data_IF_481388541085
#
_entry.id   IF_481388541085
#
_cell.length_a   1.000
_cell.length_b   1.000
_cell.length_c   1.000
_cell.angle_alpha   90.00
_cell.angle_beta   90.00
_cell.angle_gamma   90.00
#
_symmetry.space_group_name_H-M   'P 1'
#
loop_
_entity.id
_entity.type
_entity.pdbx_description
1 polymer ?
#
# COMPACT_ATOMS: atom_id res chain seq x y z
N UNK A 1 -0.07 9.95 4.42
CA UNK A 1 -1.12 10.84 4.73
C UNK A 1 -1.73 9.52 5.41
N UNK A 2 -2.16 9.74 7.02
CA UNK A 2 -2.88 9.28 7.49
C UNK A 2 -4.27 9.27 8.41
N UNK A 3 -4.63 8.08 8.73
CA UNK A 3 -6.18 7.80 8.90
C UNK A 3 -6.23 7.77 10.50
N UNK A 4 -7.18 6.98 10.64
CA UNK A 4 -7.89 6.39 11.97
C UNK A 4 -7.14 5.11 11.89
N UNK A 5 -6.82 4.26 10.76
CA UNK A 5 -6.40 3.45 11.22
C UNK A 5 -4.45 3.22 12.19
N UNK A 6 -4.37 4.50 12.34
CA UNK A 6 -2.85 4.58 12.73
C UNK A 6 -3.40 5.93 13.88
N UNK A 7 -3.05 6.91 13.33
CA UNK A 7 -2.87 8.07 14.41
C UNK A 7 -3.32 9.35 13.82
N UNK A 8 -4.05 9.52 12.23
CA UNK A 8 -5.07 10.05 11.39
C UNK A 8 -6.53 10.49 12.65
N UNK A 9 -6.96 11.39 12.04
CA UNK A 9 -8.32 11.55 12.67
C UNK A 9 -9.38 11.50 11.77
N UNK A 10 -9.42 11.18 10.29
CA UNK A 10 -10.23 10.84 9.44
C UNK A 10 -9.99 9.46 9.12
N UNK A 11 -11.23 8.85 8.92
CA UNK A 11 -11.17 7.39 8.03
C UNK A 11 -10.90 7.42 7.11
N UNK A 12 -10.43 6.05 6.36
CA UNK A 12 -10.16 5.74 5.34
C UNK A 12 -10.79 6.50 3.86
N UNK A 13 -12.16 6.53 4.32
CA UNK A 13 -13.03 7.07 3.23
C UNK A 13 -13.24 8.77 3.28
N UNK A 14 -13.12 8.88 4.45
CA UNK A 14 -13.03 10.70 4.72
C UNK A 14 -11.46 11.63 4.00
N UNK A 15 -11.24 10.98 4.71
CA UNK A 15 -9.49 11.35 3.76
C UNK A 15 -9.29 11.31 2.27
N UNK A 16 -9.76 10.08 1.70
CA UNK A 16 -10.12 10.20 0.59
C UNK A 16 -11.41 11.49 -0.62
N UNK A 17 -12.41 11.53 0.58
CA UNK A 17 -13.25 12.38 -0.06
C UNK A 17 -12.74 13.82 0.11
N UNK A 18 -11.82 13.86 1.68
CA UNK A 18 -11.18 15.57 1.49
C UNK A 18 -10.35 15.64 0.68
N UNK A 19 -9.21 14.66 0.32
CA UNK A 19 -8.14 14.27 -1.18
C UNK A 19 -8.91 15.05 -2.37
N UNK A 20 -10.01 14.46 -2.57
CA UNK A 20 -10.82 14.55 -3.85
C UNK A 20 -11.50 15.97 -4.11
N UNK A 21 -11.95 16.08 -2.80
CA UNK A 21 -11.82 17.68 -2.88
C UNK A 21 -11.32 18.67 -2.71
N UNK A 22 -10.18 18.58 -2.87
CA UNK A 22 -9.07 19.27 -2.71
C UNK A 22 -8.26 18.77 -4.31
N UNK A 23 -8.85 18.04 -5.69
CA UNK A 23 -8.46 17.93 -6.94
C UNK A 23 -7.66 16.97 -6.88
N UNK A 24 -7.18 16.35 -5.50
CA UNK A 24 -5.83 15.16 -5.58
C UNK A 24 -6.82 14.10 -6.70
N UNK A 25 -6.09 14.25 -7.62
CA UNK A 25 -5.80 12.62 -8.41
C UNK A 25 -5.62 11.30 -8.41
N UNK A 26 -4.10 11.23 -7.76
CA UNK A 26 -3.12 10.24 -7.27
C UNK A 26 -3.16 11.13 -5.78
N UNK A 27 -3.29 9.62 -4.58
CA UNK A 27 -2.87 9.05 -2.83
C UNK A 27 -2.57 8.28 -3.00
N UNK A 28 -1.63 8.28 -2.08
CA UNK A 28 -1.47 6.88 -1.11
C UNK A 28 -1.83 7.50 0.78
N UNK A 29 -2.67 6.28 0.85
CA UNK A 29 -2.70 6.05 2.28
C UNK A 29 -1.60 5.26 3.18
N UNK A 30 -0.52 5.82 4.25
CA UNK A 30 0.31 5.34 4.48
C UNK A 30 0.61 5.18 5.83
N UNK A 31 -0.74 4.78 6.60
CA UNK A 31 -0.69 4.35 7.92
C UNK A 31 0.66 3.60 8.98
N UNK A 32 0.38 4.24 9.81
CA UNK A 32 1.92 3.70 10.77
C UNK A 32 2.01 2.59 10.88
N UNK A 33 2.97 1.64 10.48
CA UNK A 33 3.06 0.14 10.33
C UNK A 33 1.97 -0.75 10.05
N UNK A 34 0.86 -0.02 9.48
CA UNK A 34 -0.40 -0.88 8.77
C UNK A 34 -1.04 -0.98 7.49
N UNK A 35 -1.53 -1.43 6.79
CA UNK A 35 -2.14 -1.63 5.90
C UNK A 35 -3.71 -1.54 5.73
N UNK A 36 -4.65 -1.94 7.36
CA UNK A 36 -5.84 -1.68 7.57
C UNK A 36 -6.71 -1.27 6.45
N UNK A 37 -6.31 -0.12 6.16
CA UNK A 37 -7.28 1.07 5.60
C UNK A 37 -6.94 1.07 4.45
N UNK A 38 -6.43 0.17 3.62
CA UNK A 38 -5.79 0.60 2.49
C UNK A 38 -7.15 0.17 1.28
N UNK A 39 -7.60 -1.09 1.69
CA UNK A 39 -8.67 -1.34 0.69
C UNK A 39 -10.24 -0.41 0.71
N UNK A 40 -10.11 0.01 2.19
CA UNK A 40 -11.58 0.75 2.35
C UNK A 40 -11.38 2.53 1.44
N UNK A 41 -10.00 2.99 1.53
CA UNK A 41 -9.03 3.68 1.09
C UNK A 41 -9.47 3.67 -0.59
N UNK A 42 -9.22 2.72 -1.02
CA UNK A 42 -8.90 1.90 -2.56
C UNK A 42 -10.63 1.65 -3.17
N UNK A 43 -11.31 1.59 -2.42
CA UNK A 43 -12.86 1.68 -2.52
C UNK A 43 -13.70 3.02 -2.91
N UNK A 44 -13.40 3.39 -1.77
CA UNK A 44 -13.31 5.04 -1.88
C UNK A 44 -12.92 6.25 -2.91
N UNK A 45 -11.82 5.82 -3.19
CA UNK A 45 -10.86 6.00 -4.51
C UNK A 45 -11.44 5.60 -5.99
N UNK A 46 -12.09 4.50 -5.83
CA UNK A 46 -12.85 4.24 -7.01
C UNK A 46 -13.68 4.53 -7.46
N UNK A 47 -15.11 5.05 -6.32
CA UNK A 47 -16.14 5.88 -6.55
C UNK A 47 -16.19 7.45 -6.51
N UNK A 48 -14.90 8.15 -6.04
CA UNK A 48 -14.62 9.36 -5.98
C UNK A 48 -13.73 9.68 -7.50
N UNK A 49 -12.92 9.29 -8.37
CA UNK A 49 -12.16 9.34 -9.23
C UNK A 49 -11.07 9.23 -8.66
N UNK A 50 -10.41 9.19 -7.72
CA UNK A 50 -8.78 8.83 -7.27
C UNK A 50 -8.06 7.94 -7.08
N UNK A 51 -6.78 7.64 -7.47
CA UNK A 51 -6.32 6.46 -7.83
C UNK A 51 -5.49 6.28 -6.45
N UNK A 52 -5.96 5.65 -5.40
CA UNK A 52 -5.09 5.21 -4.39
C UNK A 52 -4.16 4.05 -4.22
N UNK A 53 -2.92 4.30 -4.50
CA UNK A 53 -1.76 3.68 -4.35
C UNK A 53 -1.92 3.03 -2.65
N UNK A 54 -1.89 1.72 -2.48
CA UNK A 54 -1.48 1.23 -1.31
C UNK A 54 -0.01 1.03 -1.32
N UNK A 55 -0.48 1.62 0.30
CA UNK A 55 1.25 2.08 1.15
C UNK A 55 0.72 1.77 2.46
N UNK A 56 1.69 2.32 2.90
CA UNK A 56 1.90 2.01 4.61
C UNK A 56 3.28 2.65 4.87
N UNK A 57 3.70 3.33 5.79
CA UNK A 57 4.57 4.14 6.63
C UNK A 57 5.29 3.33 7.65
N UNK A 58 6.85 2.55 7.45
CA UNK A 58 7.01 1.87 8.23
C UNK A 58 8.49 2.67 9.42
N UNK A 59 7.78 2.42 10.62
CA UNK A 59 8.86 3.39 11.08
C UNK A 59 10.34 2.47 11.55
N UNK A 60 11.01 2.92 11.22
CA UNK A 60 12.32 2.40 11.70
C UNK A 60 13.40 2.91 12.47
N UNK A 61 14.52 2.13 12.61
CA UNK A 61 15.81 2.96 13.34
C UNK A 61 16.95 3.16 11.42
N UNK A 62 17.44 4.38 11.96
CA UNK A 62 18.56 4.58 11.10
C UNK A 62 19.57 3.94 10.67
N UNK A 63 19.91 3.14 12.04
CA UNK A 63 21.32 2.38 11.53
C UNK A 63 21.27 1.27 12.60
N UNK A 64 21.92 0.19 13.03
CA UNK A 64 21.86 -1.06 13.79
C UNK A 64 22.17 -0.71 15.37
N UNK A 65 22.01 -1.08 16.61
CA UNK A 65 22.41 -0.46 17.86
C UNK A 65 23.45 -0.47 18.07
N UNK A 66 24.35 -0.81 17.07
CA UNK A 66 26.06 -0.81 17.23
C UNK A 66 26.88 -0.27 16.68
N UNK A 67 26.30 0.94 16.12
CA UNK A 67 26.30 2.13 15.12
C UNK A 67 26.28 3.56 15.63
N UNK A 68 27.30 4.34 15.50
CA UNK A 68 27.18 5.89 15.83
C UNK A 68 26.20 6.50 15.78
N UNK A 69 24.97 6.10 14.55
CA UNK A 69 23.99 6.54 14.31
C UNK A 69 22.66 6.59 15.35
N UNK A 70 23.05 5.03 16.05
CA UNK A 70 21.95 4.67 16.87
C UNK A 70 20.95 5.42 17.32
N UNK A 71 19.75 5.02 17.12
CA UNK A 71 18.86 5.14 18.04
C UNK A 71 17.86 6.68 17.39
N UNK A 72 18.45 7.26 16.12
CA UNK A 72 17.93 7.70 14.91
C UNK A 72 16.36 6.85 14.95
N UNK A 73 15.16 7.28 15.00
CA UNK A 73 14.17 6.68 14.48
C UNK A 73 13.95 7.81 12.92
N UNK A 74 13.93 6.71 11.65
CA UNK A 74 13.23 6.92 10.24
C UNK A 74 12.16 6.72 10.10
N UNK A 75 11.38 6.51 8.94
CA UNK A 75 10.05 6.06 8.43
C UNK A 75 10.48 6.10 6.94
N UNK A 76 10.09 4.65 6.80
CA UNK A 76 10.04 4.43 5.19
C UNK A 76 8.31 4.18 4.76
N UNK A 77 8.40 4.79 4.00
CA UNK A 77 7.30 4.75 2.80
C UNK A 77 7.49 3.23 2.29
N UNK A 78 6.63 2.15 2.13
CA UNK A 78 6.28 1.71 1.05
C UNK A 78 5.87 1.73 -0.04
N UNK A 79 5.37 1.52 -1.00
CA UNK A 79 4.40 1.79 -2.12
C UNK A 79 4.17 0.43 -2.68
N UNK A 80 2.75 -0.40 -3.27
CA UNK A 80 2.54 -1.35 -3.29
C UNK A 80 1.98 -1.47 -4.84
N UNK A 81 1.73 -2.47 -5.42
CA UNK A 81 0.72 -2.39 -6.95
C UNK A 81 -0.46 -2.44 -6.08
N UNK A 82 -1.63 -2.09 -7.09
CA UNK A 82 -3.13 -2.70 -6.53
C UNK A 82 -3.22 -3.62 -6.22
N UNK A 83 -3.55 -4.01 -4.85
CA UNK A 83 -3.86 -5.31 -4.39
C UNK A 83 -2.68 -5.73 -3.23
N UNK A 84 -1.87 -4.66 -2.90
CA UNK A 84 -0.82 -4.60 -2.17
C UNK A 84 0.22 -5.10 -2.33
N UNK A 85 1.15 -5.92 -0.97
CA UNK A 85 2.50 -6.57 -1.17
C UNK A 85 2.54 -7.96 -2.12
N UNK A 86 3.48 -8.81 -2.80
CA UNK A 86 3.33 -9.54 -3.47
C UNK A 86 3.50 -10.83 -2.37
N UNK A 87 3.95 -10.73 -1.03
CA UNK A 87 4.13 -11.73 -0.13
C UNK A 87 3.32 -11.12 1.41
N UNK A 88 2.10 -10.72 1.17
CA UNK A 88 1.42 -10.35 2.50
C UNK A 88 1.60 -10.54 4.14
N UNK A 89 2.33 -12.48 3.64
CA UNK A 89 2.34 -13.46 5.19
C UNK A 89 3.82 -12.47 5.65
N UNK A 90 4.73 -12.63 5.27
CA UNK A 90 5.76 -12.24 5.64
C UNK A 90 5.92 -10.89 5.87
N UNK A 91 5.46 -9.66 5.39
CA UNK A 91 5.37 -8.23 4.98
C UNK A 91 4.35 -7.82 6.21
N UNK A 92 3.33 -8.47 6.92
CA UNK A 92 2.55 -8.19 7.66
C UNK A 92 3.09 -8.81 9.16
N UNK A 93 3.85 -10.16 9.01
CA UNK A 93 4.31 -10.21 10.20
C UNK A 93 5.51 -9.37 10.72
N UNK A 94 6.46 -8.72 9.71
CA UNK A 94 7.01 -7.66 9.84
C UNK A 94 6.23 -6.20 10.92
N UNK A 95 5.29 -6.31 10.20
CA UNK A 95 4.58 -5.12 10.84
C UNK A 95 4.03 -4.93 11.81
N UNK A 96 3.57 -6.12 12.29
CA UNK A 96 3.13 -6.73 13.80
C UNK A 96 3.96 -6.59 14.31
N UNK A 97 5.26 -7.01 14.24
CA UNK A 97 6.24 -6.77 15.44
C UNK A 97 6.61 -5.71 15.90
N UNK A 98 6.40 -4.72 14.92
CA UNK A 98 6.88 -3.39 15.43
C UNK A 98 5.46 -2.84 16.06
N UNK A 99 4.34 -3.20 15.47
CA UNK A 99 3.16 -3.10 16.24
C UNK A 99 2.40 -3.53 17.85
N UNK A 100 3.15 -4.51 18.14
CA UNK A 100 3.00 -5.38 19.49
C UNK A 100 4.15 -4.82 20.21
N UNK A 101 5.55 -4.19 19.66
CA UNK A 101 6.17 -3.25 20.78
C UNK A 101 5.83 -2.28 20.67
N UNK A 102 4.75 -1.42 19.71
CA UNK A 102 4.01 -0.05 20.39
C UNK A 102 3.59 0.03 22.05
N UNK A 103 3.01 -0.94 22.25
CA UNK A 103 2.38 -1.41 23.58
C UNK A 103 3.14 -1.19 24.71
N UNK A 104 4.28 -2.17 24.57
CA UNK A 104 4.96 -2.47 25.69
C UNK A 104 5.63 -0.72 25.87
N UNK A 105 5.95 0.06 24.20
CA UNK A 105 6.63 1.65 24.70
C UNK A 105 5.63 2.44 25.55
N UNK A 106 4.51 2.17 24.81
CA UNK A 106 3.31 3.11 25.22
C UNK A 106 3.79 2.81 27.13
N UNK A 107 3.59 2.22 27.43
CA UNK A 107 2.98 1.64 28.96
C UNK A 107 4.69 2.26 29.31
N UNK A 108 6.00 1.89 28.86
CA UNK A 108 7.10 2.74 29.22
C UNK A 108 7.12 4.38 29.39
N UNK A 109 6.10 5.03 28.60
CA UNK A 109 6.11 6.50 28.53
C UNK A 109 5.26 6.93 29.52
N UNK A 110 3.60 5.93 30.06
CA UNK A 110 3.02 6.30 31.01
C UNK A 110 4.08 6.32 31.74
N UNK A 111 5.00 5.31 32.50
CA UNK A 111 5.49 4.82 33.57
C UNK A 111 6.66 6.05 33.57
N UNK A 112 7.19 6.53 33.00
CA UNK A 112 7.68 8.15 33.25
C UNK A 112 7.46 9.04 32.98
N UNK A 113 6.03 9.35 32.56
CA UNK A 113 4.95 10.46 32.88
C UNK A 113 4.62 10.19 33.80
N UNK A 114 4.06 9.35 34.60
CA UNK A 114 3.97 8.93 36.32
C UNK A 114 5.22 9.67 36.98
N UNK A 115 6.55 9.19 37.20
CA UNK A 115 7.92 9.27 37.82
C UNK A 115 7.79 10.85 37.47
N UNK A 116 7.61 11.79 36.58
CA UNK A 116 7.39 13.05 36.58
C UNK A 116 6.14 13.81 36.70
N UNK A 117 5.39 13.30 37.39
CA UNK A 117 3.95 14.20 37.94
C UNK A 117 3.41 14.50 37.44
N UNK A 118 3.60 13.37 35.97
CA UNK A 118 1.92 13.87 34.90
C UNK A 118 1.12 12.55 34.75
N UNK A 119 0.33 11.99 35.83
CA UNK A 119 0.06 10.54 35.29
C UNK A 119 -0.60 10.54 34.60
N UNK A 120 -1.26 10.14 33.78
CA UNK A 120 -2.22 9.52 32.61
C UNK A 120 -2.62 8.13 32.67
N UNK A 121 -3.33 7.33 32.42
CA UNK A 121 -3.95 6.12 32.28
C UNK A 121 -3.64 5.39 30.97
N UNK A 122 -3.04 4.57 30.93
CA UNK A 122 -2.15 3.67 29.40
C UNK A 122 -3.80 3.48 29.14
N UNK A 123 -4.58 2.35 29.34
CA UNK A 123 -5.87 2.35 29.50
C UNK A 123 -7.07 3.57 28.08
N UNK A 124 -6.51 4.70 28.84
CA UNK A 124 -6.91 5.59 27.94
C UNK A 124 -6.15 6.26 26.64
N UNK A 125 -4.97 6.21 26.71
CA UNK A 125 -3.92 5.70 25.53
C UNK A 125 -4.46 4.95 24.69
N UNK A 126 -4.70 3.78 25.16
CA UNK A 126 -5.58 2.71 24.31
C UNK A 126 -6.63 3.19 23.66
N UNK A 127 -7.83 3.88 24.33
CA UNK A 127 -8.61 4.26 24.01
C UNK A 127 -9.26 5.18 23.19
N UNK A 128 -7.93 6.19 23.62
CA UNK A 128 -7.57 7.14 21.93
C UNK A 128 -7.59 6.64 21.14
N UNK A 129 -6.28 5.64 21.08
CA UNK A 129 -5.68 5.03 19.62
C UNK A 129 -7.13 4.68 18.52
N UNK A 130 -7.83 3.91 19.63
CA UNK A 130 -9.40 3.23 19.07
C UNK A 130 -9.15 1.64 18.91
N UNK A 131 -10.01 0.61 18.79
CA UNK A 131 -9.78 -0.22 18.40
C UNK A 131 -8.91 -1.40 17.32
N UNK A 132 -8.34 -2.00 18.10
CA UNK A 132 -7.38 -2.57 17.18
C UNK A 132 -5.76 -1.56 16.75
N UNK A 133 -6.00 -0.14 17.04
CA UNK A 133 -4.93 0.36 16.70
C UNK A 133 -3.84 0.43 17.43
N UNK A 134 -2.23 0.58 17.36
CA UNK A 134 -1.28 0.32 17.80
C UNK A 134 -0.79 1.59 18.45
N UNK A 135 -0.92 2.06 19.72
CA UNK A 135 -0.47 3.43 20.16
C UNK A 135 0.55 3.44 20.14
N UNK A 136 0.97 5.25 19.76
CA UNK A 136 1.70 6.39 19.48
C UNK A 136 2.11 7.34 20.50
N UNK A 137 3.09 8.29 19.96
CA UNK A 137 3.08 9.36 20.64
C UNK A 137 2.14 10.10 20.90
N UNK A 138 1.77 10.43 19.72
CA UNK A 138 0.62 11.30 19.67
C UNK A 138 -0.89 10.86 20.19
N UNK A 139 -1.14 9.94 20.38
CA UNK A 139 -2.34 8.94 21.73
C UNK A 139 -1.71 9.17 22.78
N UNK A 140 -0.37 9.55 23.59
CA UNK A 140 0.14 9.58 24.41
C UNK A 140 0.00 11.20 24.65
N UNK A 141 0.31 12.15 23.64
CA UNK A 141 0.39 13.49 23.64
C UNK A 141 -1.60 13.59 23.61
N UNK A 142 -2.41 13.44 23.26
CA UNK A 142 -3.77 13.79 23.50
C UNK A 142 -3.76 13.56 25.06
N UNK A 143 -4.00 12.49 25.13
CA UNK A 143 -3.64 11.60 26.92
C UNK A 143 -3.42 12.70 27.56
N UNK A 144 -2.14 13.12 27.53
CA UNK A 144 -1.43 14.33 28.69
C UNK A 144 -2.29 15.87 28.55
N UNK A 145 -2.74 16.28 27.36
CA UNK A 145 -3.95 17.13 26.84
C UNK A 145 -4.98 16.98 27.15
N UNK A 146 -5.64 15.81 27.33
CA UNK A 146 -7.09 15.91 28.07
C UNK A 146 -6.77 15.79 29.68
N UNK A 147 -5.93 15.37 30.25
CA UNK A 147 -5.27 15.47 31.53
C UNK A 147 -4.97 16.66 31.97
N UNK A 148 -4.80 17.64 31.23
CA UNK A 148 -4.58 18.96 31.82
C UNK A 148 -3.12 19.13 32.04
N UNK A 149 -2.18 18.18 31.43
CA UNK A 149 -0.77 18.05 32.03
C UNK A 149 -0.33 19.51 31.08
N UNK A 150 -0.64 19.38 29.93
CA UNK A 150 0.10 19.89 28.91
C UNK A 150 -1.25 21.10 28.29
N UNK A 151 -0.93 22.16 27.30
CA UNK A 151 -1.84 23.52 26.83
C UNK A 151 -1.78 22.69 25.05
N UNK A 152 -1.32 21.96 24.87
CA UNK A 152 -1.50 21.71 23.13
C UNK A 152 -0.76 19.98 23.24
N UNK A 153 -0.70 19.46 22.18
CA UNK A 153 0.15 18.40 21.76
C UNK A 153 1.25 18.56 21.30
N UNK A 154 1.20 19.81 20.93
CA UNK A 154 2.82 19.97 20.36
C UNK A 154 3.63 20.39 21.98
N UNK A 155 3.29 20.67 22.72
CA UNK A 155 3.75 21.20 23.95
C UNK A 155 4.05 19.95 24.58
N UNK A 156 3.03 18.80 24.69
CA UNK A 156 3.27 17.38 25.03
C UNK A 156 4.90 16.99 24.13
N UNK A 157 4.80 16.91 23.07
CA UNK A 157 6.12 16.90 22.06
C UNK A 157 7.03 17.20 22.47
N UNK A 158 6.97 18.59 22.71
CA UNK A 158 8.45 19.65 23.35
C UNK A 158 9.05 19.41 24.09
N UNK A 159 8.04 19.14 25.67
CA UNK A 159 8.26 19.06 26.72
C UNK A 159 8.69 17.71 27.25
N UNK A 160 8.03 16.52 26.85
CA UNK A 160 8.39 14.79 27.21
C UNK A 160 8.28 14.25 25.85
N UNK A 161 7.76 14.01 25.52
CA UNK A 161 7.42 12.86 24.02
C UNK A 161 8.35 13.02 22.94
N UNK A 162 8.99 14.04 22.90
CA UNK A 162 10.25 14.24 21.26
C UNK A 162 11.18 13.43 21.52
N UNK A 163 12.15 13.30 20.61
CA UNK A 163 13.20 11.76 20.70
C UNK A 163 14.08 12.37 21.62
N UNK A 164 14.37 11.62 22.37
CA UNK A 164 15.40 11.94 23.46
C UNK A 164 14.72 12.49 24.74
N UNK A 165 13.48 12.77 24.47
CA UNK A 165 12.69 13.28 25.51
C UNK A 165 12.65 12.96 27.25
N UNK A 166 12.21 13.32 27.95
CA UNK A 166 12.11 12.85 29.21
C UNK A 166 11.14 11.50 29.56
N UNK A 167 10.32 11.90 28.81
CA UNK A 167 8.94 10.41 28.85
C UNK A 167 9.36 9.58 27.48
N UNK A 168 9.94 9.52 26.18
CA UNK A 168 10.73 9.07 25.41
C UNK A 168 11.07 7.32 25.48
N UNK A 169 10.13 6.96 24.76
CA UNK A 169 10.78 5.43 25.04
C UNK A 169 10.62 4.69 23.63
N UNK A 170 12.10 3.69 23.74
CA UNK A 170 11.67 3.25 21.88
C UNK A 170 10.96 2.24 22.07
N UNK A 171 10.77 1.47 20.65
CA UNK A 171 9.80 0.47 20.35
C UNK A 171 10.68 -0.50 19.71
N UNK A 172 10.05 -1.31 18.77
CA UNK A 172 10.46 -2.49 18.30
C UNK A 172 10.96 -2.35 16.88
N UNK A 173 10.62 -1.08 16.38
CA UNK A 173 11.23 -0.65 15.29
C UNK A 173 12.49 -1.43 14.35
N UNK A 174 12.25 -2.04 13.26
CA UNK A 174 13.32 -2.81 12.01
C UNK A 174 14.30 -1.95 11.67
N UNK A 175 15.18 -2.39 11.66
CA UNK A 175 16.65 -1.43 10.91
C UNK A 175 16.10 -1.43 9.64
N UNK A 176 16.35 0.26 9.10
CA UNK A 176 16.18 0.49 7.50
C UNK A 176 16.45 -0.74 6.81
N UNK A 177 17.98 -0.66 6.76
CA UNK A 177 18.67 -1.33 6.15
C UNK A 177 18.13 -3.00 6.17
N UNK A 178 16.89 -3.35 6.91
CA UNK A 178 16.34 -5.23 6.46
C UNK A 178 14.33 -4.09 6.23
N UNK A 179 14.13 -3.47 6.60
CA UNK A 179 12.93 -2.85 5.81
C UNK A 179 13.12 -2.59 4.31
N UNK A 180 14.20 -2.02 3.47
CA UNK A 180 14.20 -1.63 2.63
C UNK A 180 14.40 -3.02 1.69
N UNK A 181 15.25 -3.73 1.90
CA UNK A 181 14.94 -5.50 1.15
C UNK A 181 13.61 -5.78 1.69
N UNK A 182 12.87 -5.67 3.06
CA UNK A 182 11.79 -6.74 2.72
C UNK A 182 11.00 -5.83 1.85
N UNK A 183 11.19 -5.09 1.65
CA UNK A 183 9.58 -4.11 1.08
C UNK A 183 10.07 -4.35 -0.84
N UNK A 184 11.43 -4.52 -1.30
CA UNK A 184 11.74 -4.98 -2.28
C UNK A 184 11.20 -6.12 -2.66
N UNK A 185 11.68 -7.25 -1.44
CA UNK A 185 10.65 -8.83 -2.14
C UNK A 185 9.66 -8.45 -2.17
N UNK A 186 8.72 -7.95 -1.08
CA UNK A 186 7.26 -7.88 -1.46
C UNK A 186 6.65 -7.30 -2.80
N UNK A 187 7.61 -6.79 -3.55
CA UNK A 187 6.96 -5.94 -4.90
C UNK A 187 6.53 -4.85 -4.91
N UNK A 188 7.35 -3.83 -3.40
CA UNK A 188 7.22 -2.66 -3.22
C UNK A 188 8.50 -1.43 -3.53
N UNK A 189 7.59 0.08 -4.11
CA UNK A 189 9.03 0.94 -3.71
C UNK A 189 9.23 1.56 -2.51
N UNK A 190 10.25 1.69 -2.12
CA UNK A 190 10.72 2.49 -0.23
C UNK A 190 10.88 3.68 -1.05
N UNK A 191 10.78 4.81 0.15
CA UNK A 191 10.99 5.69 -0.02
C UNK A 191 11.48 6.51 1.35
N UNK A 192 12.62 7.12 1.48
CA UNK A 192 12.01 7.97 2.56
C UNK A 192 11.52 8.74 3.17
N UNK A 193 10.79 8.76 4.20
CA UNK A 193 9.66 10.30 4.81
C UNK A 193 10.40 11.11 5.16
N UNK A 194 9.74 12.52 5.18
CA UNK A 194 9.90 14.01 5.79
C UNK A 194 11.32 13.30 6.39
N UNK A 195 12.55 13.38 5.35
CA UNK A 195 14.00 13.87 5.84
C UNK A 195 14.56 14.94 6.80
N UNK A 196 13.87 15.56 6.69
CA UNK A 196 13.59 16.98 7.38
C UNK A 196 13.78 16.76 8.91
N UNK A 197 13.27 15.59 9.55
CA UNK A 197 12.49 14.78 10.89
C UNK A 197 14.04 14.40 11.48
N UNK A 198 14.67 14.07 10.32
CA UNK A 198 16.48 13.32 10.94
C UNK A 198 17.51 14.73 11.82
N UNK A 199 17.62 14.23 13.16
CA UNK A 199 18.36 15.13 13.94
C UNK A 199 19.54 14.83 13.55
N UNK A 200 20.07 13.19 13.48
CA UNK A 200 21.93 13.19 13.03
C UNK A 200 22.17 13.89 11.67
N UNK A 201 23.38 13.04 10.96
CA UNK A 201 23.87 13.32 9.56
C UNK A 201 23.09 12.77 8.69
N UNK A 202 22.06 13.65 8.01
CA UNK A 202 21.43 13.32 6.98
C UNK A 202 21.42 12.98 6.02
N UNK A 203 23.08 13.56 5.52
CA UNK A 203 23.69 13.21 4.13
C UNK A 203 23.89 11.72 4.26
N UNK A 204 24.53 11.23 5.67
CA UNK A 204 25.24 9.81 6.01
C UNK A 204 24.29 8.54 5.76
N UNK A 205 23.04 9.48 6.37
CA UNK A 205 21.99 8.63 6.34
C UNK A 205 21.23 8.23 5.19
N UNK A 206 21.08 9.24 4.30
CA UNK A 206 20.54 8.80 3.02
C UNK A 206 21.09 8.08 2.26
N UNK A 207 22.74 8.54 2.02
CA UNK A 207 23.81 7.44 1.66
C UNK A 207 23.69 6.26 1.48
N UNK A 208 23.67 5.81 3.19
CA UNK A 208 23.83 4.60 3.11
C UNK A 208 22.44 3.58 2.97
N UNK A 209 21.01 4.66 3.37
CA UNK A 209 19.82 3.99 2.55
C UNK A 209 19.99 3.76 1.36
N UNK A 210 20.68 4.76 0.36
CA UNK A 210 20.62 4.69 -1.03
C UNK A 210 22.08 3.03 -1.40
N UNK A 211 22.66 3.57 -0.74
CA UNK A 211 23.67 1.80 -0.88
C UNK A 211 22.85 0.50 -0.53
N UNK A 212 21.72 0.63 0.23
CA UNK A 212 20.87 -0.56 0.62
C UNK A 212 19.18 -1.23 -0.58
N UNK A 213 19.53 0.34 -1.85
CA UNK A 213 18.14 0.38 -2.54
C UNK A 213 17.33 1.63 -2.49
N UNK A 214 17.42 2.08 -1.54
CA UNK A 214 16.64 3.12 -1.27
C UNK A 214 15.96 3.59 -2.62
N UNK A 215 14.53 3.78 -3.09
CA UNK A 215 14.43 4.03 -4.41
C UNK A 215 13.78 5.28 -4.52
N UNK A 216 13.59 6.20 -3.37
CA UNK A 216 13.28 7.45 -3.29
C UNK A 216 13.47 8.08 -1.81
N UNK A 217 12.83 9.83 -1.94
CA UNK A 217 12.88 10.38 -1.00
C UNK A 217 11.85 11.56 -0.83
N UNK A 218 11.50 12.06 0.21
CA UNK A 218 10.57 12.98 0.11
C UNK A 218 11.01 14.39 0.35
N UNK A 219 10.65 15.06 -0.86
CA UNK A 219 11.29 16.22 -1.30
C UNK A 219 9.93 17.89 -0.93
N UNK A 220 8.89 17.74 -2.03
CA UNK A 220 7.83 18.15 -1.91
C UNK A 220 7.38 18.44 -0.98
N UNK A 221 7.40 19.03 -0.14
CA UNK A 221 6.30 19.68 1.19
C UNK A 221 6.59 21.20 1.14
N UNK A 222 7.52 21.80 0.83
CA UNK A 222 7.25 23.31 0.77
C UNK A 222 8.75 23.54 0.22
N UNK A 223 9.01 25.29 -0.27
CA UNK A 223 10.04 25.54 -1.07
C UNK A 223 11.12 25.37 -0.12
N UNK A 224 11.05 25.53 0.91
CA UNK A 224 12.43 25.06 1.73
C UNK A 224 13.12 23.62 1.52
N UNK A 225 12.13 22.56 1.81
CA UNK A 225 12.47 21.30 1.59
C UNK A 225 12.57 21.03 0.09
N UNK A 226 12.15 21.35 -0.69
CA UNK A 226 12.40 21.19 -1.69
C UNK A 226 13.70 21.80 -1.85
N UNK A 227 14.58 22.61 -1.72
CA UNK A 227 15.67 23.41 -1.89
C UNK A 227 16.96 23.21 -1.53
N UNK A 228 16.63 22.11 0.02
CA UNK A 228 16.84 21.46 0.98
C UNK A 228 17.73 19.51 0.79
N UNK A 229 16.32 19.10 0.14
CA UNK A 229 16.20 17.99 -0.36
C UNK A 229 16.33 17.00 -1.63
N UNK A 230 16.53 18.26 -2.04
CA UNK A 230 15.97 17.93 -3.68
C UNK A 230 17.62 17.82 -4.52
N UNK A 231 18.70 18.66 -4.14
CA UNK A 231 20.44 17.93 -4.43
C UNK A 231 20.30 17.10 -3.84
N UNK A 232 20.31 16.67 -2.61
CA UNK A 232 20.30 15.47 -1.75
C UNK A 232 19.76 14.15 -2.92
N UNK A 233 18.37 14.37 -3.11
CA UNK A 233 18.10 13.26 -4.14
C UNK A 233 18.62 13.12 -5.06
N UNK A 234 19.10 14.24 -6.12
CA UNK A 234 19.79 14.13 -7.29
C UNK A 234 21.32 13.26 -7.34
N UNK A 235 21.77 13.76 -5.99
CA UNK A 235 23.49 13.41 -5.55
C UNK A 235 23.63 11.57 -5.71
N UNK A 236 22.33 11.18 -4.59
CA UNK A 236 22.47 9.36 -4.68
C UNK A 236 21.28 9.19 -5.37
N UNK A 237 20.79 9.50 -6.75
CA UNK A 237 19.73 9.02 -7.95
C UNK A 237 18.61 8.66 -7.20
N UNK A 238 17.97 9.35 -5.99
CA UNK A 238 16.70 9.17 -5.60
C UNK A 238 15.71 9.49 -6.66
N UNK A 239 14.04 9.11 -6.47
CA UNK A 239 12.88 9.72 -6.73
C UNK A 239 12.96 10.86 -5.74
N UNK A 240 12.12 11.87 -6.31
CA UNK A 240 11.80 12.98 -5.50
C UNK A 240 10.22 12.51 -5.33
N UNK A 241 9.67 12.35 -4.20
CA UNK A 241 8.22 12.37 -3.91
C UNK A 241 7.69 13.75 -3.35
N UNK A 242 6.43 13.29 -2.70
CA UNK A 242 6.23 14.29 -1.59
C UNK A 242 4.71 14.24 -1.12
N UNK A 243 4.55 14.22 0.10
CA UNK A 243 3.24 13.81 0.90
C UNK A 243 2.75 15.17 1.85
N UNK A 244 1.78 15.52 2.18
CA UNK A 244 1.39 16.18 3.00
C UNK A 244 1.58 15.96 4.16
N UNK A 245 1.84 14.84 4.29
CA UNK A 245 2.03 13.97 5.85
C UNK A 245 0.61 14.26 7.43
N UNK A 246 -0.49 14.30 6.37
CA UNK A 246 -1.38 14.66 6.75
C UNK A 246 -2.25 13.94 7.79
N UNK A 247 -2.61 14.20 9.04
CA UNK A 247 -3.28 13.38 10.11
C UNK A 247 -4.81 14.22 10.64
N UNK A 248 -5.46 15.49 10.35
CA UNK A 248 -6.26 16.10 10.70
C UNK A 248 -6.49 16.64 12.05
N UNK A 249 -4.69 17.13 12.22
CA UNK A 249 -4.61 17.71 13.87
C UNK A 249 -5.11 19.43 13.93
N UNK A 250 -4.95 19.83 12.79
CA UNK A 250 -5.26 21.08 12.92
C UNK A 250 -3.59 22.29 13.38
N UNK A 251 -2.87 21.68 13.05
CA UNK A 251 -1.54 22.08 13.57
C UNK A 251 -1.06 22.73 12.50
N UNK A 252 -0.76 24.26 12.74
CA UNK A 252 -0.08 24.97 12.05
C UNK A 252 0.92 25.00 10.57
N UNK A 253 1.79 23.78 10.49
CA UNK A 253 3.08 23.18 9.91
C UNK A 253 2.13 22.10 8.79
N UNK A 254 1.00 22.12 9.47
CA UNK A 254 0.10 20.70 8.76
C UNK A 254 -0.33 20.89 7.34
N UNK A 255 0.12 20.22 6.53
CA UNK A 255 -0.57 20.44 5.04
C UNK A 255 -1.95 20.11 4.46
N UNK A 256 -2.74 20.40 4.26
CA UNK A 256 -3.51 20.08 3.61
C UNK A 256 -3.47 19.38 2.46
N UNK A 257 -4.41 17.70 2.52
CA UNK A 257 -4.09 17.44 0.79
C UNK A 257 -4.18 18.00 -0.14
N UNK A 258 -3.31 17.90 -1.13
CA UNK A 258 -3.30 18.49 -2.29
C UNK A 258 -2.91 19.71 -2.40
N UNK A 259 -2.66 20.70 -1.45
CA UNK A 259 -2.10 21.82 -1.12
C UNK A 259 -0.40 21.78 -1.05
N UNK A 260 0.54 20.79 -1.27
CA UNK A 260 2.11 21.07 -1.44
C UNK A 260 2.22 21.39 -2.57
N UNK A 261 3.63 21.94 -2.77
CA UNK A 261 3.94 22.48 -4.07
C UNK A 261 4.51 20.72 -5.12
N UNK A 262 3.39 20.14 -4.92
CA UNK A 262 3.43 18.78 -5.68
C UNK A 262 3.96 18.85 -7.02
N UNK A 263 5.10 18.44 -7.92
CA UNK A 263 4.85 18.49 -9.46
C UNK A 263 4.35 17.30 -9.93
N UNK A 264 3.30 17.58 -10.78
CA UNK A 264 2.62 15.66 -11.21
C UNK A 264 3.67 14.94 -12.15
N UNK A 265 4.45 15.49 -12.75
CA UNK A 265 6.11 14.98 -13.08
C UNK A 265 6.41 13.55 -12.42
N UNK A 266 6.90 14.33 -10.96
CA UNK A 266 7.26 13.40 -9.77
C UNK A 266 6.37 12.15 -9.47
N UNK A 267 5.06 12.06 -9.73
CA UNK A 267 3.85 10.78 -9.33
C UNK A 267 4.13 10.04 -10.87
N UNK A 268 4.88 10.76 -11.89
CA UNK A 268 4.79 10.14 -13.12
C UNK A 268 5.88 9.22 -13.31
N UNK A 269 6.93 9.83 -12.88
CA UNK A 269 8.69 9.31 -12.33
C UNK A 269 8.39 7.66 -12.03
N UNK A 270 7.19 8.39 -10.46
CA UNK A 270 7.54 7.19 -9.47
C UNK A 270 6.58 6.00 -10.14
N UNK A 271 5.80 6.26 -10.65
CA UNK A 271 5.10 4.66 -11.53
C UNK A 271 5.71 4.58 -12.27
N UNK A 272 6.49 4.81 -13.30
CA UNK A 272 7.36 4.74 -14.36
C UNK A 272 8.29 3.40 -13.53
N UNK A 273 8.96 3.79 -12.60
CA UNK A 273 10.14 3.52 -11.84
C UNK A 273 9.54 2.18 -11.23
N UNK A 274 8.08 2.24 -10.59
CA UNK A 274 7.52 1.18 -9.85
C UNK A 274 7.01 0.19 -10.77
N UNK A 275 6.55 0.39 -12.10
CA UNK A 275 5.75 -0.50 -13.25
C UNK A 275 6.68 -1.94 -13.29
N UNK A 276 8.11 -1.57 -13.58
CA UNK A 276 8.79 -3.49 -13.75
C UNK A 276 8.44 -3.65 -12.66
N UNK A 277 8.51 -3.45 -11.23
CA UNK A 277 8.39 -4.07 -9.69
C UNK A 277 6.96 -4.47 -9.39
N UNK A 278 6.12 -3.96 -9.76
CA UNK A 278 4.83 -4.07 -9.60
C UNK A 278 4.03 -5.24 -10.83
N UNK A 279 4.69 -5.09 -12.09
CA UNK A 279 4.27 -6.05 -12.61
C UNK A 279 5.21 -7.70 -12.32
N UNK A 280 6.26 -7.51 -12.10
CA UNK A 280 6.54 -8.96 -11.45
C UNK A 280 6.05 -9.62 -10.07
N UNK A 281 5.47 -8.16 -9.33
CA UNK A 281 4.44 -8.48 -8.43
C UNK A 281 3.20 -9.47 -8.19
N UNK A 282 2.58 -8.71 -9.36
CA UNK A 282 1.24 -8.91 -9.82
C UNK A 282 1.34 -10.30 -10.29
N UNK A 283 2.52 -10.88 -11.54
CA UNK A 283 2.99 -11.83 -11.68
C UNK A 283 3.13 -12.92 -10.37
N UNK A 284 3.62 -12.70 -9.53
CA UNK A 284 4.24 -13.94 -9.01
C UNK A 284 2.77 -13.60 -7.80
N UNK A 285 1.80 -12.76 -7.71
CA UNK A 285 0.35 -13.07 -6.72
C UNK A 285 -0.33 -13.80 -7.71
N UNK A 286 -0.33 -13.47 -9.12
CA UNK A 286 -1.10 -14.66 -10.02
C UNK A 286 -0.47 -16.02 -9.88
N UNK A 287 0.22 -16.28 -10.14
CA UNK A 287 1.03 -17.72 -9.87
C UNK A 287 0.78 -18.51 -8.17
N UNK A 288 0.89 -17.77 -7.52
CA UNK A 288 1.01 -18.30 -6.11
C UNK A 288 -1.20 -18.38 -6.01
N UNK A 289 -1.61 -17.59 -6.62
CA UNK A 289 -3.15 -17.97 -6.92
C UNK A 289 -3.30 -19.15 -7.24
N UNK A 290 -2.86 -19.30 -8.26
CA UNK A 290 -2.67 -21.11 -9.47
C UNK A 290 -2.27 -21.77 -8.66
N UNK A 291 -1.13 -21.96 -7.67
CA UNK A 291 -0.35 -22.95 -6.99
C UNK A 291 -1.11 -22.92 -6.09
N UNK A 292 -1.85 -22.36 -5.10
CA UNK A 292 -2.69 -22.44 -3.93
C UNK A 292 -4.07 -22.58 -3.94
N UNK A 293 -4.60 -23.17 -5.14
CA UNK A 293 -5.46 -24.10 -5.80
C UNK A 293 -5.75 -25.31 -5.03
N UNK A 294 -7.09 -25.33 -4.61
CA UNK A 294 -7.73 -27.18 -4.43
C UNK A 294 -6.74 -28.00 -5.55
N UNK A 295 -5.44 -28.85 -5.28
CA UNK A 295 -4.37 -29.41 -6.54
C UNK A 295 -5.51 -30.33 -7.61
N UNK A 296 -4.98 -29.83 -8.29
CA UNK A 296 -4.40 -31.03 -9.33
C UNK A 296 -2.94 -31.45 -9.24
N UNK A 297 -3.55 -32.55 -7.62
CA UNK A 297 -2.75 -33.77 -7.46
C UNK A 297 -2.83 -34.94 -8.47
N UNK A 298 -2.35 -35.21 -9.71
CA UNK A 298 -2.87 -36.00 -10.41
C UNK A 298 -2.04 -35.72 -12.14
N UNK A 299 -1.57 -34.69 -12.41
CA UNK A 299 -1.13 -34.99 -13.31
C UNK A 299 0.61 -35.17 -13.38
N UNK A 300 0.78 -36.38 -14.50
CA UNK A 300 2.50 -36.80 -14.60
C UNK A 300 2.64 -36.14 -15.22
N UNK A 301 3.88 -35.42 -15.44
CA UNK A 301 4.81 -34.85 -16.28
C UNK A 301 4.56 -35.31 -17.77
N UNK A 302 3.79 -36.53 -17.94
CA UNK A 302 3.32 -36.56 -19.50
C UNK A 302 2.23 -35.80 -20.60
N UNK A 303 1.82 -35.02 -19.85
CA UNK A 303 0.71 -33.68 -20.62
C UNK A 303 1.33 -33.10 -21.74
N UNK A 304 2.48 -31.94 -21.35
CA UNK A 304 3.25 -31.17 -22.15
C UNK A 304 3.30 -31.45 -23.38
N UNK A 305 3.19 -32.56 -24.10
CA UNK A 305 3.23 -32.86 -25.72
C UNK A 305 1.74 -33.03 -26.60
N UNK A 306 0.63 -33.45 -25.91
CA UNK A 306 -0.59 -33.21 -26.27
C UNK A 306 -0.93 -32.36 -27.11
N UNK A 307 -1.23 -30.73 -26.11
CA UNK A 307 -1.87 -29.58 -26.80
C UNK A 307 -0.75 -28.94 -27.88
N UNK A 308 0.43 -29.36 -27.90
CA UNK A 308 1.09 -29.04 -29.46
C UNK A 308 0.42 -29.04 -30.63
N UNK A 309 -0.31 -30.44 -30.85
CA UNK A 309 -0.28 -31.25 -32.46
C UNK A 309 -1.91 -31.10 -32.69
N UNK A 310 -2.29 -29.84 -32.22
CA UNK A 310 -3.89 -29.20 -32.54
C UNK A 310 -4.02 -28.09 -33.75
N UNK A 311 -2.57 -28.24 -34.42
CA UNK A 311 -2.61 -27.40 -35.79
C UNK A 311 -2.88 -27.49 -36.77
N UNK A 312 -2.89 -29.15 -36.86
CA UNK A 312 -2.70 -29.59 -38.45
C UNK A 312 -3.83 -30.33 -38.53
N UNK A 313 -5.01 -30.54 -38.95
CA UNK A 313 -5.77 -31.54 -40.17
C UNK A 313 -6.61 -31.17 -40.58
N UNK A 314 -6.75 -30.98 -42.18
CA UNK A 314 -7.94 -30.32 -42.46
C UNK A 314 -8.93 -31.52 -42.73
N UNK A 315 -10.31 -30.96 -42.62
CA UNK A 315 -11.62 -32.09 -43.36
C UNK A 315 -12.75 -31.16 -43.12
N UNK A 316 -13.03 -31.07 -44.37
CA UNK A 316 -14.47 -30.74 -44.82
C UNK A 316 -15.82 -31.48 -44.57
N UNK A 317 -16.77 -31.29 -44.14
CA UNK A 317 -17.99 -32.40 -44.34
C UNK A 317 -19.09 -31.35 -43.97
N UNK A 318 -20.36 -31.19 -44.58
CA UNK A 318 -21.60 -30.66 -44.45
C UNK A 318 -22.74 -31.49 -44.02
N UNK A 319 -23.77 -30.78 -44.06
CA UNK A 319 -25.37 -30.79 -43.49
C UNK A 319 -25.44 -31.13 -42.08
N UNK A 320 -26.24 -30.87 -41.60
CA UNK A 320 -27.88 -30.14 -42.11
C UNK A 320 -28.93 -29.48 -41.17
N UNK A 321 -29.93 -28.83 -41.64
CA UNK A 321 -30.32 -27.92 -40.55
C UNK A 321 -31.97 -28.67 -39.92
N UNK A 322 -32.39 -28.36 -38.80
CA UNK A 322 -33.13 -28.72 -38.12
C UNK A 322 -33.63 -27.91 -36.59
N UNK A 323 -34.57 -26.69 -37.05
CA UNK A 323 -34.97 -26.66 -35.85
C UNK A 323 -36.76 -26.58 -35.76
N UNK A 324 -37.10 -26.86 -34.55
CA UNK A 324 -37.82 -26.04 -34.21
C UNK A 324 -38.25 -25.75 -32.60
N UNK A 325 -37.81 -25.20 -31.61
CA UNK A 325 -39.04 -24.18 -30.72
C UNK A 325 -39.19 -24.76 -29.23
N UNK A 326 -38.89 -23.97 -28.46
CA UNK A 326 -39.19 -22.69 -27.32
C UNK A 326 -38.79 -23.18 -25.78
N UNK A 327 -39.33 -21.98 -24.85
CA UNK A 327 -38.84 -21.69 -23.74
C UNK A 327 -37.56 -21.35 -22.88
N UNK A 328 -37.31 -20.28 -22.91
CA UNK A 328 -37.95 -19.06 -22.04
C UNK A 328 -36.67 -17.96 -21.47
N UNK A 329 -37.38 -16.69 -22.03
CA UNK A 329 -36.58 -15.65 -21.30
C UNK A 329 -35.07 -15.35 -20.61
N UNK A 330 -34.15 -14.74 -21.75
CA UNK A 330 -33.12 -13.83 -20.99
C UNK A 330 -33.09 -12.93 -21.94
N UNK A 331 -33.00 -11.72 -20.77
CA UNK A 331 -32.78 -10.03 -20.69
C UNK A 331 -31.84 -9.35 -21.95
N UNK A 332 -32.34 -8.71 -22.77
CA UNK A 332 -32.22 -7.91 -24.00
C UNK A 332 -30.21 -7.50 -23.75
N UNK A 333 -29.77 -7.82 -24.65
CA UNK A 333 -28.56 -6.72 -24.99
C UNK A 333 -28.71 -5.46 -25.80
N UNK A 334 -28.76 -4.13 -25.13
CA UNK A 334 -28.51 -3.03 -26.10
C UNK A 334 -27.37 -2.66 -26.23
N UNK A 335 -26.66 -3.22 -27.08
CA UNK A 335 -25.10 -2.18 -28.00
C UNK A 335 -25.98 -0.93 -28.47
N UNK A 336 -25.29 -0.24 -28.08
CA UNK A 336 -24.93 1.08 -28.94
C UNK A 336 -23.69 1.71 -28.71
N UNK A 337 -22.95 1.64 -30.16
CA UNK A 337 -21.66 1.76 -30.37
C UNK A 337 -22.31 3.94 -29.60
N UNK A 338 -20.99 4.35 -29.88
CA UNK A 338 -20.69 5.59 -30.13
C UNK A 338 -18.88 5.98 -30.36
N UNK A 339 -18.22 5.41 -31.33
CA UNK A 339 -17.06 5.99 -32.09
C UNK A 339 -16.49 7.16 -31.10
N UNK A 340 -15.45 7.18 -31.47
CA UNK A 340 -14.25 8.40 -31.16
C UNK A 340 -13.52 9.43 -30.14
N UNK A 341 -12.06 8.43 -29.65
CA UNK A 341 -10.98 9.21 -30.01
C UNK A 341 -9.93 8.51 -29.62
N UNK A 342 -9.10 8.61 -30.52
CA UNK A 342 -7.66 8.32 -30.34
C UNK A 342 -6.56 8.27 -29.42
N UNK A 343 -6.25 6.85 -29.00
CA UNK A 343 -4.76 6.81 -28.68
C UNK A 343 -4.30 7.19 -26.91
N UNK A 344 -5.01 6.19 -26.42
CA UNK A 344 -5.34 5.65 -24.90
C UNK A 344 -4.09 4.31 -24.61
N UNK A 345 -3.50 3.56 -23.74
CA UNK A 345 -2.91 2.82 -23.84
C UNK A 345 -3.92 2.21 -23.22
N UNK A 346 -4.85 0.98 -24.14
CA UNK A 346 -5.53 0.03 -23.56
C UNK A 346 -5.23 -1.06 -22.61
N UNK A 347 -5.55 -1.01 -21.55
CA UNK A 347 -5.10 -2.00 -20.60
C UNK A 347 -5.90 -2.94 -20.19
N UNK A 348 -5.83 -3.63 -20.05
CA UNK A 348 -6.30 -5.41 -19.49
C UNK A 348 -6.74 -5.12 -18.05
N UNK A 349 -7.63 -5.02 -17.41
CA UNK A 349 -7.66 -5.07 -15.95
C UNK A 349 -8.54 -6.02 -15.72
N UNK A 350 -8.43 -7.50 -14.73
CA UNK A 350 -8.99 -8.54 -14.36
C UNK A 350 -8.93 -8.28 -13.31
N UNK A 351 -10.84 -8.61 -12.53
CA UNK A 351 -10.59 -8.10 -11.03
C UNK A 351 -11.08 -9.75 -10.52
N UNK A 352 -10.32 -10.26 -9.71
CA UNK A 352 -10.60 -11.58 -9.69
C UNK A 352 -11.58 -10.97 -8.06
N UNK A 353 -12.41 -11.55 -7.46
CA UNK A 353 -13.11 -11.84 -6.30
C UNK A 353 -12.95 -13.43 -5.98
N UNK A 354 -12.57 -13.75 -4.84
CA UNK A 354 -13.14 -14.85 -4.18
C UNK A 354 -14.41 -14.44 -3.03
N UNK A 355 -15.54 -14.94 -2.85
CA UNK A 355 -16.24 -15.12 -2.41
C UNK A 355 -16.51 -16.02 -1.22
N UNK A 356 -16.25 -15.90 0.04
CA UNK A 356 -15.95 -16.23 1.24
C UNK A 356 -17.38 -15.32 2.52
N UNK A 357 -18.63 -16.18 2.34
CA UNK A 357 -19.23 -15.59 3.31
C UNK A 357 -19.51 -13.82 2.64
N UNK A 358 -19.93 -12.98 3.27
CA UNK A 358 -20.46 -11.60 3.09
C UNK A 358 -18.89 -10.36 2.57
N UNK A 359 -17.60 -11.21 2.79
CA UNK A 359 -16.64 -10.63 1.88
C UNK A 359 -16.12 -10.92 0.11
N UNK A 360 -15.94 -10.27 -0.33
CA UNK A 360 -15.51 -9.79 -1.75
C UNK A 360 -13.74 -9.48 -1.95
N UNK A 361 -12.88 -10.51 -1.58
CA UNK A 361 -11.80 -10.49 -1.89
C UNK A 361 -11.16 -9.89 -3.58
N UNK A 362 -11.15 -8.27 -3.61
CA UNK A 362 -10.91 -7.71 -4.89
C UNK A 362 -9.22 -8.01 -5.26
N UNK A 363 -8.96 -8.70 -6.22
CA UNK A 363 -7.60 -7.93 -6.98
C UNK A 363 -7.46 -7.71 -8.05
N UNK A 364 -7.41 -6.55 -8.46
CA UNK A 364 -7.14 -6.15 -9.66
C UNK A 364 -5.86 -5.56 -10.44
N UNK A 365 -5.83 -7.16 -11.41
CA UNK A 365 -4.99 -7.04 -12.13
C UNK A 365 -4.23 -5.98 -13.34
N UNK A 366 -3.46 -5.31 -13.31
CA UNK A 366 -2.96 -4.25 -14.64
C UNK A 366 -2.62 -4.74 -15.36
N UNK A 367 -2.61 -5.37 -16.47
CA UNK A 367 -1.58 -6.13 -16.96
C UNK A 367 -1.31 -5.43 -19.01
N UNK A 368 -0.16 -5.04 -19.49
CA UNK A 368 -0.46 -4.30 -20.47
C UNK A 368 -0.03 -5.30 -21.83
N UNK A 369 -0.34 -4.40 -23.18
CA UNK A 369 -0.62 -5.39 -24.20
C UNK A 369 1.58 -5.66 -24.58
N UNK A 370 2.07 -5.74 -24.16
CA UNK A 370 3.23 -6.57 -24.14
C UNK A 370 3.72 -7.82 -24.04
N UNK A 371 2.38 -8.49 -22.61
CA UNK A 371 2.16 -10.07 -21.87
C UNK A 371 1.33 -10.61 -22.96
N UNK A 372 0.53 -10.39 -23.84
CA UNK A 372 -0.56 -10.51 -24.78
C UNK A 372 -0.63 -12.23 -24.71
N UNK A 373 0.86 -12.78 -25.26
CA UNK A 373 0.61 -14.41 -25.75
C UNK A 373 0.87 -14.81 -23.96
N UNK A 374 1.51 -14.11 -23.18
CA UNK A 374 1.59 -15.11 -21.48
C UNK A 374 -0.04 -14.89 -21.04
N UNK A 375 -0.53 -13.77 -21.12
CA UNK A 375 -1.65 -13.34 -21.20
C UNK A 375 -2.65 -14.47 -21.13
N UNK A 376 -2.83 -14.39 -22.78
CA UNK A 376 -3.59 -15.65 -23.60
C UNK A 376 -3.85 -16.63 -23.04
N UNK A 377 -2.61 -17.80 -22.80
CA UNK A 377 -1.58 -18.70 -22.09
C UNK A 377 -2.09 -18.93 -20.52
N UNK A 378 -1.47 -18.03 -19.77
CA UNK A 378 -2.39 -18.40 -18.49
C UNK A 378 -3.48 -17.77 -17.94
N UNK A 379 -4.31 -17.11 -18.93
CA UNK A 379 -6.01 -16.74 -18.55
C UNK A 379 -6.67 -18.05 -19.19
N UNK A 380 -5.80 -18.78 -20.32
CA UNK A 380 -6.40 -20.36 -20.61
C UNK A 380 -6.69 -21.23 -20.04
N UNK A 381 -5.06 -21.41 -18.86
CA UNK A 381 -5.09 -22.24 -17.81
C UNK A 381 -5.66 -21.29 -16.47
N UNK A 382 -6.07 -20.45 -16.17
CA UNK A 382 -6.91 -19.75 -15.01
C UNK A 382 -8.67 -20.38 -15.52
N UNK A 383 -8.96 -20.00 -17.25
CA UNK A 383 -10.12 -20.45 -17.49
C UNK A 383 -10.38 -22.02 -17.32
N UNK A 384 -9.53 -22.91 -17.65
CA UNK A 384 -9.38 -24.05 -17.50
C UNK A 384 -9.85 -24.53 -16.01
N UNK A 385 -8.98 -23.82 -15.41
CA UNK A 385 -8.85 -24.48 -13.54
C UNK A 385 -10.35 -23.45 -12.79
N UNK A 386 -11.17 -22.57 -13.63
CA UNK A 386 -12.11 -21.85 -12.95
C UNK A 386 -13.12 -22.30 -13.57
N UNK A 387 -13.34 -23.54 -14.53
CA UNK A 387 -14.60 -24.07 -14.86
C UNK A 387 -14.08 -25.69 -13.66
N UNK A 388 -13.41 -25.74 -13.33
CA UNK A 388 -12.81 -27.31 -12.39
C UNK A 388 -13.51 -26.40 -10.78
N UNK A 389 -13.14 -25.06 -10.86
CA UNK A 389 -14.06 -24.67 -9.50
C UNK A 389 -15.75 -24.43 -9.46
N UNK A 390 -16.09 -24.06 -10.96
CA UNK A 390 -17.63 -24.11 -10.90
C UNK A 390 -17.76 -25.65 -10.75
N UNK A 391 -17.26 -26.42 -10.96
CA UNK A 391 -17.60 -28.12 -10.63
C UNK A 391 -17.55 -28.30 -9.29
N UNK A 392 -17.06 -27.24 -8.42
CA UNK A 392 -16.99 -27.86 -7.16
C UNK A 392 -17.91 -27.21 -6.35
N UNK A 393 -18.97 -26.21 -6.72
CA UNK A 393 -19.63 -25.20 -6.32
C UNK A 393 -19.42 -23.83 -6.13
N UNK A 394 -18.26 -23.11 -6.58
CA UNK A 394 -17.67 -21.71 -6.31
C UNK A 394 -18.15 -21.15 -7.42
N UNK A 395 -18.86 -20.08 -7.15
CA UNK A 395 -19.24 -19.04 -7.67
C UNK A 395 -17.85 -17.72 -7.82
N UNK A 396 -17.82 -17.35 -9.18
CA UNK A 396 -16.87 -16.83 -9.53
C UNK A 396 -17.22 -15.62 -10.48
N UNK A 397 -16.77 -14.30 -10.64
CA UNK A 397 -16.91 -13.02 -11.35
C UNK A 397 -15.99 -12.74 -12.42
N UNK A 398 -15.86 -13.57 -13.62
CA UNK A 398 -14.55 -12.88 -14.58
C UNK A 398 -14.89 -11.55 -15.45
N UNK A 399 -14.09 -10.71 -15.06
CA UNK A 399 -15.25 -9.29 -15.93
C UNK A 399 -14.00 -9.16 -17.04
N UNK A 400 -14.49 -9.50 -18.29
CA UNK A 400 -13.28 -9.62 -19.23
C UNK A 400 -13.66 -8.41 -20.22
N UNK A 401 -12.83 -7.64 -20.89
CA UNK A 401 -12.92 -6.34 -21.80
C UNK A 401 -13.73 -6.42 -22.49
N UNK A 402 -15.18 -5.83 -22.65
CA UNK A 402 -15.56 -5.13 -24.63
C UNK A 402 -15.73 -4.03 -24.04
#
# INVERSE_FOLDING_TARGET
MHSTCSDGRLSPTELVRKAAANGVRIMALTDHDTMAGVEEAAEAGAQLGVRVIPGVEISAFASKPSDPLQGEVIHILAYFAPGGPSNPGDFHRALSRIRTGRLGRAKCMVDKLRALGKPIKLSRVVEIAGPGVAPGRPHVARALLEAGHVASEKDAFGLYLRDDGPAFARGCEIPALEAIPLIRRCGGVSVLAHPWSIRKDTMAIVGRLAAAGLDGIEVYQDSTKITAYGPLADLYKLLKVGGSDFHETGAADEREPGKIPFQPAAAEKLLLAAKPIWEEALRLRVRDFIQSGPGCSGVEEGGLEACANLSQTNGREALSEETPRRGEENVQSASADSEGTKGGPKYMTWTFSRIEGSRTLLTPLLLTRSDRKIVEVEAKRLECRLRDLERTGYKYFAISPG
#
